data_IF_598438828318
#
_entry.id   IF_598438828318
#
_cell.length_a   1.000
_cell.length_b   1.000
_cell.length_c   1.000
_cell.angle_alpha   90.00
_cell.angle_beta   90.00
_cell.angle_gamma   90.00
#
_symmetry.space_group_name_H-M   'P 1'
#
loop_
_entity.id
_entity.type
_entity.pdbx_description
1 polymer ?
#
# COMPACT_ATOMS: atom_id res chain seq x y z
N UNK A 1 -11.80 -11.96 38.87
CA UNK A 1 -12.60 -11.19 37.79
C UNK A 1 -12.81 -9.83 37.20
N UNK A 2 -13.16 -9.06 38.48
CA UNK A 2 -12.82 -7.54 38.46
C UNK A 2 -10.99 -7.06 37.74
N UNK A 3 -10.11 -7.62 38.41
CA UNK A 3 -9.24 -7.85 37.61
C UNK A 3 -8.45 -7.50 36.66
N UNK A 4 -9.51 -8.65 35.58
CA UNK A 4 -9.33 -9.53 34.63
C UNK A 4 -9.63 -8.34 33.43
N UNK A 5 -11.07 -7.66 34.07
CA UNK A 5 -11.54 -6.38 33.13
C UNK A 5 -10.44 -5.64 33.36
N UNK A 6 -9.99 -4.56 34.09
CA UNK A 6 -9.38 -3.58 34.52
C UNK A 6 -8.13 -3.33 33.46
N UNK A 7 -7.43 -4.76 33.30
CA UNK A 7 -6.25 -5.15 32.97
C UNK A 7 -6.25 -5.25 31.31
N UNK A 8 -7.88 -5.47 30.67
CA UNK A 8 -8.00 -5.48 28.94
C UNK A 8 -8.39 -3.50 28.71
N UNK A 9 -8.09 -2.43 29.61
CA UNK A 9 -8.35 -1.32 29.64
C UNK A 9 -6.53 -1.11 29.26
N UNK A 10 -5.81 -1.80 29.94
CA UNK A 10 -4.32 -1.36 30.17
C UNK A 10 -3.82 -1.71 29.05
N UNK A 11 -3.95 -2.70 28.13
CA UNK A 11 -3.78 -3.25 26.99
C UNK A 11 -4.75 -4.34 26.63
N UNK A 12 -5.37 -3.31 25.21
CA UNK A 12 -6.88 -3.73 24.67
C UNK A 12 -6.65 -4.59 23.56
N UNK A 13 -5.19 -5.13 23.49
CA UNK A 13 -5.08 -6.08 22.48
C UNK A 13 -4.17 -7.41 22.75
N UNK A 14 -3.93 -7.58 24.47
CA UNK A 14 -3.22 -8.46 24.94
C UNK A 14 -3.67 -9.89 25.31
N UNK A 15 -3.05 -10.17 25.51
CA UNK A 15 -2.91 -11.92 26.24
C UNK A 15 -4.03 -12.18 26.90
N UNK A 16 -5.01 -10.85 27.98
CA UNK A 16 -6.02 -11.10 28.47
C UNK A 16 -6.96 -10.89 27.76
N UNK A 17 -7.08 -10.31 26.69
CA UNK A 17 -7.79 -10.04 25.46
C UNK A 17 -8.49 -11.16 24.65
N UNK A 18 -7.21 -11.72 24.68
CA UNK A 18 -7.30 -13.35 24.19
C UNK A 18 -7.98 -14.51 24.36
N UNK A 19 -7.45 -14.26 25.87
CA UNK A 19 -8.32 -15.26 26.92
C UNK A 19 -9.52 -14.87 27.03
N UNK A 20 -10.58 -13.43 26.90
CA UNK A 20 -11.90 -13.28 27.00
C UNK A 20 -11.95 -13.50 25.85
N UNK A 21 -11.73 -13.43 24.67
CA UNK A 21 -12.52 -13.49 23.26
C UNK A 21 -12.36 -15.04 22.87
N UNK A 22 -10.97 -16.07 23.08
CA UNK A 22 -11.62 -16.97 23.67
C UNK A 22 -12.44 -18.08 24.16
N UNK A 23 -12.98 -17.50 24.92
CA UNK A 23 -14.42 -17.71 25.94
C UNK A 23 -15.85 -17.20 25.09
N UNK A 24 -15.73 -16.26 24.92
CA UNK A 24 -16.51 -15.70 24.22
C UNK A 24 -16.40 -15.82 22.41
N UNK A 25 -15.66 -17.07 22.12
CA UNK A 25 -15.90 -17.21 20.54
C UNK A 25 -17.08 -18.15 19.85
N UNK A 26 -18.08 -17.13 19.69
CA UNK A 26 -19.62 -17.23 19.43
C UNK A 26 -19.23 -16.94 17.84
N UNK A 27 -19.88 -17.90 17.20
CA UNK A 27 -20.45 -17.18 15.77
C UNK A 27 -20.75 -15.71 15.81
N UNK A 28 -19.73 -15.38 14.68
CA UNK A 28 -20.40 -13.65 14.61
C UNK A 28 -21.67 -14.16 13.98
N UNK A 29 -22.68 -12.82 14.51
CA UNK A 29 -24.22 -12.88 13.99
C UNK A 29 -24.03 -12.92 12.61
N UNK A 30 -24.58 -13.53 11.79
CA UNK A 30 -24.73 -13.45 10.69
C UNK A 30 -25.14 -12.05 10.36
N UNK A 31 -24.80 -11.28 9.80
CA UNK A 31 -25.11 -9.93 9.69
C UNK A 31 -25.59 -10.03 8.58
N UNK A 32 -26.85 -9.33 8.47
CA UNK A 32 -27.93 -9.12 6.86
C UNK A 32 -27.09 -8.22 6.21
N UNK A 33 -26.92 -8.27 4.65
CA UNK A 33 -26.68 -7.62 3.72
C UNK A 33 -26.88 -6.04 4.20
N UNK A 34 -27.70 -5.63 4.62
CA UNK A 34 -28.36 -4.36 4.84
C UNK A 34 -27.65 -3.85 6.01
N UNK A 35 -27.26 -4.84 7.38
CA UNK A 35 -26.56 -4.39 8.52
C UNK A 35 -25.29 -4.24 7.95
N UNK A 36 -24.69 -4.76 6.84
CA UNK A 36 -23.28 -4.39 6.52
C UNK A 36 -23.07 -3.29 5.63
N UNK A 37 -24.22 -3.01 4.99
CA UNK A 37 -24.27 -1.89 3.92
C UNK A 37 -24.33 -0.87 4.96
N UNK A 38 -25.09 -0.53 5.73
CA UNK A 38 -25.40 0.27 6.87
C UNK A 38 -23.83 0.09 7.31
N UNK A 39 -23.46 -0.74 7.93
CA UNK A 39 -22.15 -0.26 8.90
C UNK A 39 -21.41 0.27 8.00
N UNK A 40 -20.73 -0.31 6.35
CA UNK A 40 -20.16 0.36 5.40
C UNK A 40 -20.60 1.74 5.26
N UNK A 41 -21.38 2.08 5.03
CA UNK A 41 -22.12 3.51 5.16
C UNK A 41 -21.69 4.53 6.36
N UNK A 42 -21.98 3.69 7.63
CA UNK A 42 -21.28 4.87 8.72
C UNK A 42 -19.98 5.11 8.79
N UNK A 43 -18.96 4.00 7.97
CA UNK A 43 -17.52 3.65 8.37
C UNK A 43 -16.93 4.52 7.46
N UNK A 44 -17.56 4.95 6.33
CA UNK A 44 -17.09 5.27 5.05
C UNK A 44 -18.35 6.10 4.13
N UNK A 45 -18.37 7.31 4.83
CA UNK A 45 -19.35 7.89 4.38
C UNK A 45 -19.45 9.09 3.27
N UNK A 46 -20.27 8.66 2.45
CA UNK A 46 -19.62 9.53 1.04
C UNK A 46 -19.37 10.92 1.49
N UNK A 47 -18.17 11.41 1.04
CA UNK A 47 -17.53 13.02 0.77
C UNK A 47 -17.88 13.10 -0.65
N UNK A 48 -18.18 14.54 -0.68
CA UNK A 48 -18.28 14.85 -1.87
C UNK A 48 -16.98 15.19 -2.88
N UNK A 49 -16.94 14.83 -4.41
CA UNK A 49 -16.12 14.84 -4.93
C UNK A 49 -14.69 15.59 -5.09
N UNK A 50 -13.97 15.34 -4.80
CA UNK A 50 -13.22 16.30 -4.81
C UNK A 50 -12.43 16.67 -6.00
N UNK A 51 -12.62 17.52 -6.49
CA UNK A 51 -12.13 18.37 -8.01
C UNK A 51 -11.11 19.03 -7.92
N UNK A 52 -9.73 18.29 -7.92
CA UNK A 52 -8.11 18.45 -7.86
C UNK A 52 -8.44 19.07 -9.46
N UNK A 53 -7.99 20.54 -9.62
CA UNK A 53 -6.92 21.40 -10.16
C UNK A 53 -6.33 20.59 -11.00
N UNK A 54 -6.44 20.52 -12.34
CA UNK A 54 -4.91 19.93 -13.03
C UNK A 54 -4.32 21.31 -13.28
N UNK A 55 -3.31 21.02 -12.07
CA UNK A 55 -1.90 22.18 -12.01
C UNK A 55 -0.84 21.44 -13.06
N UNK A 56 -0.78 21.93 -14.08
CA UNK A 56 0.30 21.91 -15.24
C UNK A 56 1.75 21.94 -14.89
N UNK A 57 3.04 20.89 -14.21
CA UNK A 57 3.91 21.68 -13.71
C UNK A 57 4.78 22.26 -14.31
N UNK A 58 4.82 23.50 -14.37
CA UNK A 58 6.05 24.11 -15.29
C UNK A 58 7.53 23.57 -15.98
N UNK A 59 7.65 22.63 -14.70
CA UNK A 59 9.35 22.00 -14.47
C UNK A 59 9.10 20.81 -13.53
N UNK A 60 9.13 19.46 -14.69
CA UNK A 60 9.54 18.09 -14.06
C UNK A 60 10.87 17.83 -13.86
N UNK A 61 11.29 17.64 -13.17
CA UNK A 61 12.99 17.13 -13.13
C UNK A 61 12.91 15.69 -13.44
N UNK A 62 13.91 15.22 -14.34
CA UNK A 62 14.47 14.19 -14.71
C UNK A 62 15.23 13.23 -13.74
N UNK A 63 15.27 11.96 -13.28
CA UNK A 63 15.34 11.09 -12.26
C UNK A 63 16.82 10.72 -13.14
N UNK A 64 17.79 11.01 -11.93
CA UNK A 64 19.35 10.91 -12.47
C UNK A 64 20.07 9.56 -12.45
N UNK A 65 20.97 9.38 -13.10
CA UNK A 65 21.98 8.34 -12.62
C UNK A 65 22.67 7.44 -11.29
N UNK A 66 22.52 9.15 -10.32
CA UNK A 66 23.01 9.29 -8.86
C UNK A 66 21.27 8.99 -8.23
N UNK A 67 20.31 8.54 -8.49
CA UNK A 67 18.94 8.57 -7.73
C UNK A 67 18.59 6.88 -7.99
N UNK A 68 19.38 6.89 -9.25
CA UNK A 68 19.46 5.20 -9.54
C UNK A 68 19.98 3.98 -8.98
N UNK A 69 21.06 4.65 -8.98
CA UNK A 69 22.56 4.04 -7.74
C UNK A 69 21.91 3.94 -6.48
N UNK A 70 21.66 4.99 -5.88
CA UNK A 70 21.34 5.30 -4.26
C UNK A 70 19.68 4.12 -4.26
N UNK A 71 18.74 4.30 -4.99
CA UNK A 71 17.28 3.39 -5.52
C UNK A 71 18.07 1.73 -5.42
N UNK A 72 19.09 1.51 -5.99
CA UNK A 72 19.55 0.57 -6.16
C UNK A 72 20.39 -0.24 -4.92
N UNK A 73 20.69 0.65 -4.01
CA UNK A 73 21.24 -0.12 -2.54
C UNK A 73 20.42 -0.38 -1.71
N UNK A 74 19.27 0.29 -2.12
CA UNK A 74 17.78 0.09 -0.84
C UNK A 74 16.94 -1.01 -1.34
N UNK A 75 16.86 -1.24 -2.40
CA UNK A 75 15.64 -1.73 -3.03
C UNK A 75 16.15 -3.61 -2.74
N UNK A 76 14.75 -3.93 -2.05
CA UNK A 76 15.25 -5.50 -1.42
C UNK A 76 14.84 -6.53 -2.08
N UNK A 77 15.65 -7.41 -2.32
CA UNK A 77 15.56 -9.06 -3.20
C UNK A 77 14.26 -9.70 -2.38
N UNK A 78 14.35 -10.81 -3.06
CA UNK A 78 13.02 -11.60 -2.70
C UNK A 78 11.92 -11.51 -2.04
N UNK A 79 11.08 -10.34 -2.57
CA UNK A 79 10.46 -9.81 -2.60
C UNK A 79 9.22 -10.58 -4.02
N UNK A 80 7.38 -10.67 -3.18
CA UNK A 80 6.68 -10.69 -4.49
C UNK A 80 6.98 -10.00 -5.52
N UNK A 81 6.69 -10.46 -7.00
CA UNK A 81 6.26 -9.89 -7.85
C UNK A 81 5.40 -9.05 -7.69
N UNK A 82 5.56 -7.86 -8.82
CA UNK A 82 4.26 -7.06 -9.02
C UNK A 82 3.34 -7.96 -9.95
N UNK A 83 1.92 -7.42 -10.54
CA UNK A 83 1.13 -7.80 -11.30
C UNK A 83 1.96 -7.96 -12.73
N UNK A 84 2.84 -7.57 -13.01
CA UNK A 84 3.68 -7.81 -13.97
C UNK A 84 4.81 -9.29 -13.82
N UNK A 85 4.87 -9.64 -13.33
CA UNK A 85 5.34 -10.61 -12.58
C UNK A 85 6.68 -11.04 -12.63
N UNK A 86 7.44 -9.58 -12.52
CA UNK A 86 8.69 -9.31 -12.85
C UNK A 86 9.67 -9.10 -11.10
N UNK A 87 10.45 -10.45 -11.22
CA UNK A 87 11.17 -10.19 -9.89
C UNK A 87 11.92 -8.99 -9.39
N UNK A 88 12.25 -8.61 -8.26
CA UNK A 88 13.62 -7.21 -7.69
C UNK A 88 14.57 -7.62 -8.66
N UNK A 89 14.89 -8.74 -8.47
CA UNK A 89 16.64 -9.27 -9.19
C UNK A 89 16.52 -8.81 -10.86
N UNK A 90 14.99 -9.02 -11.12
CA UNK A 90 15.70 -8.89 -12.88
C UNK A 90 15.30 -7.52 -12.60
N UNK A 91 14.89 -6.26 -11.81
CA UNK A 91 14.66 -4.99 -12.44
C UNK A 91 16.30 -4.63 -11.86
N UNK A 92 16.37 -4.94 -10.72
CA UNK A 92 17.85 -4.34 -10.46
C UNK A 92 19.20 -4.92 -11.28
N UNK A 93 18.83 -6.27 -11.55
CA UNK A 93 20.42 -6.88 -13.12
C UNK A 93 19.79 -5.62 -14.00
N UNK A 94 18.93 -5.78 -14.52
CA UNK A 94 18.21 -4.49 -15.62
C UNK A 94 19.23 -3.26 -15.69
N UNK A 95 18.80 -2.59 -14.40
CA UNK A 95 19.13 -1.60 -14.21
C UNK A 95 20.63 -1.25 -13.67
N UNK A 96 21.69 -2.33 -13.23
CA UNK A 96 22.81 -2.46 -13.34
C UNK A 96 23.85 -2.44 -14.87
N UNK A 97 22.75 -3.57 -15.26
CA UNK A 97 23.65 -3.53 -16.81
C UNK A 97 23.50 -2.66 -18.33
N UNK A 98 21.79 -1.70 -17.73
CA UNK A 98 21.70 -1.24 -18.89
C UNK A 98 21.30 0.49 -17.88
N UNK A 99 21.27 0.93 -17.34
CA UNK A 99 21.51 2.06 -16.77
C UNK A 99 20.31 3.03 -17.41
N UNK A 100 21.01 3.71 -18.16
CA UNK A 100 20.96 4.64 -19.19
C UNK A 100 19.41 4.05 -19.83
N UNK A 101 19.10 2.65 -20.45
CA UNK A 101 17.82 2.37 -20.93
C UNK A 101 16.65 2.56 -19.83
N UNK A 102 17.03 2.03 -18.79
CA UNK A 102 16.08 2.27 -17.59
C UNK A 102 15.67 3.85 -17.40
N UNK A 103 16.91 4.25 -16.95
CA UNK A 103 16.42 5.84 -16.82
C UNK A 103 15.70 6.47 -18.21
N UNK A 104 15.82 6.47 -19.32
CA UNK A 104 15.04 6.43 -20.90
C UNK A 104 13.89 6.26 -20.40
N UNK A 105 13.49 5.08 -20.09
CA UNK A 105 11.70 4.74 -20.38
C UNK A 105 11.09 5.24 -19.19
N UNK A 106 12.04 5.22 -17.84
CA UNK A 106 11.01 6.27 -16.80
C UNK A 106 11.05 7.37 -17.42
N UNK A 107 11.65 8.25 -17.59
CA UNK A 107 11.82 9.99 -18.21
C UNK A 107 10.87 10.03 -19.19
N UNK A 108 10.80 8.50 -19.71
CA UNK A 108 9.84 9.41 -21.14
C UNK A 108 8.60 9.18 -20.51
N UNK A 109 8.43 7.90 -19.27
CA UNK A 109 6.79 8.08 -19.19
C UNK A 109 6.71 9.24 -18.06
N UNK A 110 7.58 10.02 -17.28
CA UNK A 110 7.78 10.65 -16.64
C UNK A 110 7.05 12.00 -17.47
N UNK A 111 7.87 12.43 -18.40
CA UNK A 111 7.57 13.67 -19.58
C UNK A 111 6.16 14.16 -20.28
N UNK A 112 6.47 12.73 -20.90
CA UNK A 112 4.91 12.65 -21.96
C UNK A 112 4.01 12.03 -21.74
N UNK A 113 3.62 11.09 -20.29
CA UNK A 113 2.36 10.64 -19.82
C UNK A 113 1.79 9.68 -20.55
N UNK A 114 2.82 9.04 -21.17
CA UNK A 114 2.76 7.50 -22.06
C UNK A 114 3.01 6.92 -21.08
N UNK A 115 2.07 5.74 -20.72
CA UNK A 115 2.16 4.47 -20.06
C UNK A 115 1.78 3.09 -20.72
N UNK A 116 2.51 1.94 -20.66
CA UNK A 116 2.43 0.80 -21.14
C UNK A 116 0.99 0.68 -21.17
N UNK A 117 0.62 0.06 -22.30
CA UNK A 117 -0.93 -0.75 -22.95
C UNK A 117 -1.19 -1.85 -21.76
N UNK A 118 -2.05 -1.58 -21.10
CA UNK A 118 -2.71 -3.38 -20.51
C UNK A 118 -1.98 -4.24 -21.09
#
# INVERSE_FOLDING_TARGET
WKEVCESVNEDPWGNRYRIVMKRFGQSLPMLSSEMIIQAADSLFPKHPQVMYEEIAATHIPTFTEAELEDVLKRMKTKKSPGPDGIPSEAVITAAKSQPQKVLQAMNHVLLNEDFPSE
#
